data_IF_765410349724
#
_entry.id   IF_765410349724
#
_cell.length_a   1.000
_cell.length_b   1.000
_cell.length_c   1.000
_cell.angle_alpha   90.00
_cell.angle_beta   90.00
_cell.angle_gamma   90.00
#
_symmetry.space_group_name_H-M   'P 1'
#
loop_
_entity.id
_entity.type
_entity.pdbx_description
1 polymer ?
#
# COMPACT_ATOMS: atom_id res chain seq x y z
N UNK A 1 -10.09 -10.47 17.95
CA UNK A 1 -10.99 -9.83 18.11
C UNK A 1 -10.78 -8.10 17.97
N UNK A 2 -9.82 -7.82 18.81
CA UNK A 2 -9.07 -6.66 19.04
C UNK A 2 -8.79 -6.00 17.92
N UNK A 3 -7.41 -6.23 16.99
CA UNK A 3 -7.22 -6.18 15.64
C UNK A 3 -8.17 -5.51 14.69
N UNK A 4 -9.03 -6.91 14.40
CA UNK A 4 -10.26 -6.54 13.53
C UNK A 4 -10.75 -5.19 13.75
N UNK A 5 -11.59 -4.98 14.66
CA UNK A 5 -11.93 -3.72 15.56
C UNK A 5 -11.30 -2.41 15.00
N UNK A 6 -9.70 -2.28 15.32
CA UNK A 6 -8.89 -1.54 15.12
C UNK A 6 -8.88 -1.14 13.36
N UNK A 7 -8.86 -2.19 12.81
CA UNK A 7 -8.93 -2.27 11.40
C UNK A 7 -10.00 -1.61 10.75
N UNK A 8 -11.96 -2.04 11.34
CA UNK A 8 -12.70 -1.40 10.52
C UNK A 8 -12.41 -0.08 10.90
N UNK A 9 -12.48 0.55 12.86
CA UNK A 9 -12.43 1.54 13.05
C UNK A 9 -11.18 2.83 12.14
N UNK A 10 -10.35 2.39 11.36
CA UNK A 10 -9.53 3.13 11.02
C UNK A 10 -9.77 2.95 9.49
N UNK A 11 -9.90 2.28 9.00
CA UNK A 11 -11.35 2.34 7.31
C UNK A 11 -12.19 2.89 7.46
N UNK A 12 -13.32 2.94 8.59
CA UNK A 12 -14.08 4.20 8.67
C UNK A 12 -13.33 5.41 9.23
N UNK A 13 -13.00 5.44 9.71
CA UNK A 13 -11.85 6.91 9.70
C UNK A 13 -10.99 7.55 8.34
N UNK A 14 -10.97 6.55 7.10
CA UNK A 14 -10.34 7.12 6.41
C UNK A 14 -11.30 7.38 4.93
N UNK A 15 -12.73 7.14 5.17
CA UNK A 15 -13.80 7.20 4.46
C UNK A 15 -13.85 9.49 4.63
N UNK A 16 -13.58 9.91 5.78
CA UNK A 16 -13.83 11.03 6.26
C UNK A 16 -12.78 12.18 5.25
N UNK A 17 -11.96 11.59 4.50
CA UNK A 17 -11.11 12.40 4.09
C UNK A 17 -11.45 12.52 2.37
N UNK A 18 -10.96 13.48 1.97
CA UNK A 18 -11.82 13.60 -0.12
C UNK A 18 -10.33 13.09 -0.71
N UNK A 19 -10.91 13.11 -1.68
CA UNK A 19 -9.59 12.91 -2.94
C UNK A 19 -8.75 13.62 -3.58
N UNK A 20 -8.56 15.37 -3.02
CA UNK A 20 -8.65 16.35 -4.21
C UNK A 20 -7.10 16.77 -3.36
N UNK A 21 -7.45 17.07 -2.45
CA UNK A 21 -6.30 18.03 -1.13
C UNK A 21 -5.46 17.17 -1.07
N UNK A 22 -4.19 17.24 -1.20
CA UNK A 22 -3.06 16.41 -1.33
C UNK A 22 -2.78 16.30 0.76
N UNK A 23 -3.17 17.25 1.67
CA UNK A 23 -2.75 16.65 2.93
C UNK A 23 -3.77 15.60 3.37
N UNK A 24 -5.18 15.80 2.66
CA UNK A 24 -6.70 14.50 2.70
C UNK A 24 -6.04 13.51 2.12
N UNK A 25 -5.65 13.56 1.42
CA UNK A 25 -5.31 12.20 0.58
C UNK A 25 -3.90 11.50 1.02
N UNK A 26 -3.17 12.43 1.83
CA UNK A 26 -2.19 11.60 2.80
C UNK A 26 -2.61 10.94 3.74
N UNK A 27 -3.40 12.02 4.36
CA UNK A 27 -4.42 10.94 6.15
C UNK A 27 -5.19 9.61 5.79
N UNK A 28 -5.81 10.17 4.37
CA UNK A 28 -6.58 8.88 4.24
C UNK A 28 -5.59 7.68 4.10
N UNK A 29 -4.31 8.18 3.25
CA UNK A 29 -3.81 6.82 2.39
C UNK A 29 -2.97 6.28 3.95
N UNK A 30 -2.43 7.54 5.13
CA UNK A 30 -2.11 6.57 6.60
C UNK A 30 -3.27 6.44 6.88
N UNK A 31 -4.12 6.34 7.45
CA UNK A 31 -5.76 5.80 8.35
C UNK A 31 -5.92 4.32 7.34
N UNK A 32 -5.82 4.28 6.25
CA UNK A 32 -6.03 2.37 5.63
C UNK A 32 -4.60 1.95 5.89
N UNK A 33 -3.51 2.84 5.54
CA UNK A 33 -2.34 1.72 6.38
C UNK A 33 -2.66 1.51 7.80
N UNK A 34 -2.60 2.27 8.16
CA UNK A 34 -2.71 2.14 9.94
C UNK A 34 -4.15 0.41 10.27
N UNK A 35 -4.96 0.90 9.24
CA UNK A 35 -5.52 -0.40 8.78
C UNK A 35 -5.52 -2.13 8.76
N UNK A 36 -4.61 -1.32 7.46
CA UNK A 36 -3.90 -2.89 6.91
C UNK A 36 -2.49 -3.08 7.93
N UNK A 37 -2.26 -2.20 8.62
CA UNK A 37 -0.86 -2.59 9.48
C UNK A 37 -1.41 -3.28 10.90
N UNK A 38 -2.99 -3.12 11.32
CA UNK A 38 -3.65 -4.16 11.98
C UNK A 38 -3.93 -5.22 11.79
N UNK A 39 -4.11 -5.52 10.16
CA UNK A 39 -4.25 -6.82 9.82
C UNK A 39 -3.18 -7.45 9.75
N UNK A 40 -1.97 -7.16 9.15
CA UNK A 40 -0.65 -7.90 8.67
C UNK A 40 -0.48 -7.80 9.88
N UNK A 41 0.05 -7.19 11.25
CA UNK A 41 0.49 -7.98 12.52
C UNK A 41 0.29 -9.29 12.38
N UNK A 42 -0.99 -9.83 12.34
CA UNK A 42 -1.37 -11.10 13.10
C UNK A 42 0.12 -12.24 12.22
N UNK A 43 0.72 -11.70 11.53
CA UNK A 43 1.82 -12.39 11.07
C UNK A 43 3.49 -12.22 11.50
N UNK A 44 3.26 -10.93 12.41
CA UNK A 44 4.24 -10.92 13.15
C UNK A 44 4.67 -11.60 14.07
N UNK A 45 5.88 -12.01 14.74
CA UNK A 45 6.38 -12.87 16.11
C UNK A 45 7.16 -11.64 16.89
N UNK A 46 6.67 -10.70 16.61
CA UNK A 46 7.10 -9.38 17.62
C UNK A 46 8.95 -8.80 17.32
N UNK A 47 9.29 -9.25 16.61
CA UNK A 47 10.77 -8.29 15.96
C UNK A 47 10.43 -7.28 15.31
N UNK A 48 11.32 -5.83 15.55
CA UNK A 48 10.87 -4.94 14.27
C UNK A 48 11.21 -5.51 13.13
N UNK A 49 12.30 -6.07 12.92
CA UNK A 49 13.05 -6.90 11.64
C UNK A 49 12.05 -6.92 10.98
N UNK A 50 10.75 -7.36 10.78
CA UNK A 50 9.62 -8.27 10.83
C UNK A 50 8.80 -7.85 9.68
N UNK A 51 8.56 -6.16 9.96
CA UNK A 51 7.18 -5.64 10.00
C UNK A 51 7.00 -5.32 8.04
N UNK A 52 8.52 -4.88 7.25
CA UNK A 52 8.06 -5.26 6.09
C UNK A 52 8.13 -6.64 5.66
N UNK A 53 8.46 -7.66 6.22
CA UNK A 53 8.14 -8.50 5.26
C UNK A 53 6.46 -9.22 5.59
N UNK A 54 5.91 -8.62 6.95
CA UNK A 54 4.46 -9.17 7.13
C UNK A 54 3.60 -8.29 6.24
N UNK A 55 4.16 -7.14 6.35
CA UNK A 55 3.59 -6.17 5.41
C UNK A 55 3.09 -6.44 3.86
N UNK A 56 4.51 -7.43 2.92
CA UNK A 56 4.54 -7.38 1.68
C UNK A 56 4.91 -8.64 1.84
N UNK A 57 5.62 -10.08 1.88
CA UNK A 57 5.32 -11.15 1.44
C UNK A 57 4.73 -12.33 1.84
N UNK A 58 4.80 -12.23 3.57
CA UNK A 58 3.89 -13.15 4.19
C UNK A 58 2.26 -12.61 4.08
N UNK A 59 2.04 -11.23 3.78
CA UNK A 59 0.74 -11.16 3.23
C UNK A 59 -0.06 -11.28 1.66
N UNK A 60 0.91 -11.55 0.71
CA UNK A 60 1.48 -11.65 -0.17
C UNK A 60 1.01 -13.30 -0.61
N UNK A 61 1.22 -14.19 0.44
CA UNK A 61 1.20 -15.61 0.35
C UNK A 61 0.03 -15.52 0.80
N UNK A 62 -0.51 -14.79 2.12
CA UNK A 62 -1.68 -14.83 2.96
C UNK A 62 -3.03 -15.13 1.58
N UNK A 63 -3.12 -13.82 1.10
CA UNK A 63 -3.99 -13.30 -0.08
C UNK A 63 -3.71 -14.58 -1.18
N UNK A 64 -3.10 -15.27 -1.80
CA UNK A 64 -3.03 -16.37 -2.55
C UNK A 64 -3.66 -17.73 -1.80
N UNK A 65 -3.14 -18.19 -0.89
CA UNK A 65 -3.53 -19.19 0.05
C UNK A 65 -5.30 -18.41 0.04
N UNK A 66 -5.40 -17.84 0.32
CA UNK A 66 -7.30 -17.45 0.26
C UNK A 66 -7.79 -16.82 -0.93
N UNK A 67 -7.34 -17.26 -1.91
CA UNK A 67 -7.69 -16.51 -3.53
C UNK A 67 -8.17 -15.21 -3.48
N UNK A 68 -7.89 -14.22 -2.79
CA UNK A 68 -8.47 -12.92 -3.17
C UNK A 68 -7.89 -12.30 -4.56
N UNK A 69 -8.70 -12.01 -5.14
CA UNK A 69 -8.14 -11.84 -6.39
C UNK A 69 -8.65 -10.41 -6.66
N UNK A 70 -8.17 -9.24 -5.69
CA UNK A 70 -9.30 -8.28 -6.22
C UNK A 70 -7.92 -7.53 -7.12
N UNK A 71 -7.07 -7.72 -7.21
CA UNK A 71 -6.43 -6.87 -7.92
C UNK A 71 -6.81 -7.08 -9.64
N UNK A 72 -7.25 -8.46 -10.19
CA UNK A 72 -7.86 -8.21 -11.45
C UNK A 72 -8.70 -6.90 -11.62
N UNK A 73 -9.71 -6.56 -11.00
CA UNK A 73 -10.85 -5.48 -10.94
C UNK A 73 -9.68 -3.96 -11.00
N UNK A 74 -8.61 -4.31 -10.74
CA UNK A 74 -7.78 -2.82 -10.18
C UNK A 74 -6.52 -2.90 -11.33
N UNK A 75 -6.77 -4.02 -12.87
CA UNK A 75 -5.45 -2.65 -13.50
C UNK A 75 -5.37 -1.94 -13.74
N UNK A 76 -6.45 -0.84 -14.26
CA UNK A 76 -6.06 0.32 -14.42
C UNK A 76 -5.74 1.24 -13.65
N UNK A 77 -6.27 1.18 -12.39
CA UNK A 77 -5.68 1.61 -10.71
C UNK A 77 -4.22 1.44 -11.05
N UNK A 78 -4.02 0.38 -11.38
CA UNK A 78 -2.51 -0.14 -10.84
C UNK A 78 -1.54 0.64 -11.77
N UNK A 79 -1.60 0.42 -13.14
CA UNK A 79 -1.06 1.39 -14.49
C UNK A 79 -1.38 2.54 -13.44
N UNK A 80 -2.52 3.16 -13.52
CA UNK A 80 -2.16 4.37 -12.66
C UNK A 80 -0.88 4.48 -11.76
N UNK A 81 -1.66 3.94 -10.69
CA UNK A 81 -0.51 4.14 -9.73
C UNK A 81 1.09 4.19 -9.70
N UNK A 82 1.47 3.33 -10.98
CA UNK A 82 3.02 2.87 -11.44
C UNK A 82 3.38 4.03 -12.42
N UNK A 83 2.52 4.99 -12.83
CA UNK A 83 2.73 6.30 -13.72
C UNK A 83 3.63 6.97 -13.44
N UNK A 84 3.79 7.76 -12.57
CA UNK A 84 4.51 8.83 -11.52
C UNK A 84 5.67 8.32 -11.27
N UNK A 85 5.91 6.94 -11.47
CA UNK A 85 7.39 6.26 -11.45
C UNK A 85 7.93 6.29 -12.65
N UNK A 86 7.36 5.86 -13.69
CA UNK A 86 7.33 5.58 -14.80
C UNK A 86 7.92 6.55 -15.74
N UNK A 87 7.60 7.66 -15.67
CA UNK A 87 7.51 8.98 -16.29
C UNK A 87 8.54 9.80 -15.82
N UNK A 88 9.58 9.00 -14.65
CA UNK A 88 10.65 9.92 -13.88
C UNK A 88 9.68 11.02 -12.91
N UNK A 89 8.41 11.08 -12.70
CA UNK A 89 8.00 12.41 -11.95
C UNK A 89 8.40 12.01 -10.23
N UNK A 90 8.77 10.72 -9.83
CA UNK A 90 8.35 10.65 -8.44
C UNK A 90 9.36 9.51 -8.83
N UNK A 91 9.71 9.32 -7.25
CA UNK A 91 10.87 7.80 -6.81
C UNK A 91 10.70 7.38 -5.20
N UNK A 92 10.23 6.06 -5.22
CA UNK A 92 10.23 5.43 -4.00
C UNK A 92 11.11 5.03 -3.10
N UNK A 93 12.10 4.89 -3.85
CA UNK A 93 13.38 4.01 -3.08
C UNK A 93 14.85 5.19 -3.49
N UNK A 94 15.03 5.51 -2.16
CA UNK A 94 16.40 6.25 -2.15
C UNK A 94 17.15 5.84 -0.80
N UNK A 95 18.18 6.46 -1.34
CA UNK A 95 19.25 6.11 0.17
C UNK A 95 19.85 8.15 0.45
N UNK A 96 21.00 7.69 1.88
CA UNK A 96 21.47 8.74 1.41
C UNK A 96 22.55 9.23 0.06
N UNK A 97 22.92 8.42 -0.70
CA UNK A 97 23.73 8.89 -1.79
C UNK A 97 23.15 9.38 -2.78
N UNK A 98 21.24 9.53 -3.23
CA UNK A 98 20.50 9.74 -4.16
C UNK A 98 19.33 8.69 -3.91
N UNK A 99 18.58 8.55 -5.17
CA UNK A 99 17.44 8.02 -5.75
C UNK A 99 17.60 6.71 -6.39
N UNK A 100 17.43 6.16 -6.07
CA UNK A 100 17.56 4.26 -6.01
C UNK A 100 16.30 4.08 -7.27
N UNK A 101 16.21 4.73 -8.62
CA UNK A 101 15.33 4.40 -9.45
C UNK A 101 15.84 2.88 -10.41
N UNK A 102 17.14 2.07 -9.88
CA UNK A 102 16.87 0.95 -10.36
C UNK A 102 16.07 0.04 -9.49
N UNK A 103 16.03 0.04 -7.84
CA UNK A 103 14.82 -1.03 -7.41
C UNK A 103 13.49 -0.61 -7.38
N UNK A 104 13.43 0.47 -8.22
CA UNK A 104 11.85 1.14 -8.82
C UNK A 104 11.49 0.43 -9.82
N UNK A 105 12.39 0.51 -10.70
CA UNK A 105 12.40 0.16 -12.18
C UNK A 105 11.70 -1.53 -12.15
N UNK A 106 12.57 -2.43 -10.82
CA UNK A 106 13.03 -3.88 -10.46
C UNK A 106 11.25 -3.90 -10.88
N UNK A 107 10.62 -3.51 -9.61
CA UNK A 107 9.29 -3.15 -8.86
C UNK A 107 8.47 -2.96 -9.92
N UNK A 108 8.67 -2.15 -11.11
CA UNK A 108 7.38 -1.80 -11.41
C UNK A 108 7.85 -3.01 -12.88
N UNK A 109 8.72 -3.48 -13.10
CA UNK A 109 8.38 -4.16 -14.41
C UNK A 109 7.95 -5.83 -13.65
N UNK A 110 8.29 -6.31 -12.22
CA UNK A 110 7.79 -7.35 -11.70
C UNK A 110 5.92 -7.31 -11.71
N UNK A 111 5.06 -6.01 -11.66
CA UNK A 111 3.68 -5.58 -11.32
C UNK A 111 3.36 -5.54 -12.98
N UNK A 112 4.33 -4.88 -14.26
CA UNK A 112 3.62 -5.11 -15.04
C UNK A 112 3.67 -6.55 -15.80
N UNK A 113 4.28 -7.14 -15.63
CA UNK A 113 5.08 -8.74 -15.90
C UNK A 113 3.45 -9.60 -15.30
N UNK A 114 3.23 -9.26 -14.20
CA UNK A 114 2.39 -9.85 -13.78
C UNK A 114 1.23 -8.52 -12.64
N UNK A 115 0.34 -8.50 -12.81
CA UNK A 115 -0.75 -7.41 -12.33
C UNK A 115 -1.15 -8.16 -10.68
N UNK A 116 -1.55 -9.65 -10.82
CA UNK A 116 -1.74 -10.16 -9.52
C UNK A 116 -0.03 -10.61 -8.48
N UNK A 117 0.77 -10.35 -9.11
CA UNK A 117 1.75 -10.10 -7.87
C UNK A 117 2.18 -9.11 -6.78
N UNK A 118 0.94 -9.63 -6.00
CA UNK A 118 0.69 -8.92 -4.66
C UNK A 118 1.68 -8.14 -3.96
N UNK A 119 2.95 -9.34 -3.96
CA UNK A 119 4.20 -9.58 -3.34
C UNK A 119 4.83 -8.04 -3.99
N UNK A 120 5.06 -7.35 -5.09
CA UNK A 120 5.54 -6.55 -5.86
C UNK A 120 4.68 -5.00 -5.41
N UNK A 121 3.41 -5.60 -5.83
CA UNK A 121 2.05 -4.23 -5.27
C UNK A 121 2.05 -3.81 -3.54
N UNK A 122 2.37 -5.02 -2.95
CA UNK A 122 2.32 -4.58 -1.39
C UNK A 122 3.88 -3.86 -1.07
N UNK A 123 4.91 -4.08 -1.52
CA UNK A 123 6.12 -3.48 -1.52
C UNK A 123 6.16 -2.37 -2.01
N UNK A 124 5.58 -1.89 -3.21
CA UNK A 124 4.97 -0.41 -3.86
C UNK A 124 4.62 0.50 -2.79
N UNK A 125 3.32 -0.28 -2.16
CA UNK A 125 2.76 0.70 -0.94
C UNK A 125 3.14 0.76 0.04
N UNK A 126 4.33 -0.43 0.33
CA UNK A 126 5.34 -0.31 2.03
C UNK A 126 6.30 1.07 1.67
N UNK A 127 6.52 0.98 0.33
CA UNK A 127 7.59 1.98 -0.17
C UNK A 127 7.42 3.70 -0.12
N UNK A 128 5.44 3.78 -0.66
CA UNK A 128 5.33 4.58 -0.22
C UNK A 128 5.22 5.21 1.22
N UNK A 129 4.54 4.10 1.86
CA UNK A 129 4.62 4.71 3.42
C UNK A 129 5.89 5.32 4.01
N UNK A 130 7.09 4.15 3.56
CA UNK A 130 8.46 4.45 4.06
C UNK A 130 8.89 6.32 3.41
N UNK A 131 8.32 6.08 2.60
CA UNK A 131 9.00 7.72 1.53
C UNK A 131 8.20 8.61 2.15
N UNK A 132 7.15 8.58 2.26
CA UNK A 132 6.07 9.64 2.94
C UNK A 132 6.42 9.92 4.89
N UNK A 133 6.91 8.89 5.32
CA UNK A 133 7.29 8.70 7.10
C UNK A 133 8.42 9.89 7.23
N UNK A 134 9.45 10.03 6.35
CA UNK A 134 10.45 10.98 6.55
C UNK A 134 10.02 12.26 6.39
N UNK A 135 9.88 12.93 7.73
CA UNK A 135 9.41 13.83 7.62
C UNK A 135 10.25 15.56 7.48
N UNK A 136 11.28 14.90 6.20
CA UNK A 136 11.77 16.19 5.51
C UNK A 136 11.11 16.30 4.21
N UNK A 137 10.35 15.47 3.78
CA UNK A 137 9.72 15.67 2.68
C UNK A 137 8.74 16.42 2.98
N UNK A 138 8.80 17.48 1.62
CA UNK A 138 7.29 18.03 0.82
C UNK A 138 6.23 17.32 0.76
N UNK A 139 4.40 17.99 1.22
CA UNK A 139 3.61 17.19 0.56
C UNK A 139 3.42 18.59 -0.39
N UNK A 140 3.64 17.65 -1.19
CA UNK A 140 3.02 18.58 -2.90
C UNK A 140 1.85 17.84 -3.42
N UNK A 141 1.54 18.34 -4.35
CA UNK A 141 0.04 18.10 -4.97
C UNK A 141 0.82 17.06 -6.27
N UNK A 142 2.06 16.65 -6.77
CA UNK A 142 2.04 15.56 -7.15
C UNK A 142 1.83 14.57 -6.63
N UNK A 143 2.00 14.14 -5.37
CA UNK A 143 1.63 13.19 -4.67
C UNK A 143 -0.02 12.28 -5.00
N UNK A 144 -0.58 13.32 -5.20
CA UNK A 144 -1.68 13.06 -5.41
C UNK A 144 -2.01 11.64 -6.55
N UNK A 145 -1.73 12.02 -7.46
CA UNK A 145 -1.31 10.69 -8.58
C UNK A 145 -0.56 8.97 -8.56
N UNK A 146 -0.15 9.52 -7.34
CA UNK A 146 0.41 8.21 -6.75
C UNK A 146 -0.57 7.75 -5.49
N UNK A 147 -0.88 8.52 -4.99
CA UNK A 147 -1.82 8.01 -3.63
C UNK A 147 -2.94 7.89 -3.58
N UNK A 148 -4.17 8.65 -4.70
CA UNK A 148 -5.32 7.99 -5.02
C UNK A 148 -5.22 6.72 -5.35
N UNK A 149 -4.84 6.69 -6.53
CA UNK A 149 -4.64 5.29 -7.15
C UNK A 149 -4.38 4.07 -5.86
N UNK A 150 -3.36 3.99 -4.96
CA UNK A 150 -2.54 3.52 -3.62
C UNK A 150 -4.06 3.39 -2.83
N UNK A 151 -4.77 4.52 -2.43
CA UNK A 151 -5.91 4.41 -1.65
C UNK A 151 -6.89 3.82 -2.19
N UNK A 152 -7.19 3.78 -3.48
CA UNK A 152 -8.85 2.47 -3.89
C UNK A 152 -8.00 1.44 -3.43
N UNK A 153 -6.68 0.69 -3.97
CA UNK A 153 -6.49 -1.04 -4.18
C UNK A 153 -6.11 -1.03 -2.72
N UNK A 154 -6.03 -0.15 -1.58
CA UNK A 154 -5.84 -0.15 -0.12
C UNK A 154 -7.15 -0.74 0.31
N UNK A 155 -8.52 0.00 0.16
CA UNK A 155 -9.69 0.05 0.27
C UNK A 155 -10.27 -0.89 -0.21
N UNK A 156 -9.96 -1.86 -1.42
CA UNK A 156 -10.43 -3.01 -1.48
C UNK A 156 -9.83 -3.83 -1.30
N UNK A 157 -8.38 -4.14 -0.74
CA UNK A 157 -7.97 -4.78 -0.05
C UNK A 157 -8.67 -5.22 1.33
N UNK A 158 -8.53 -4.51 2.06
CA UNK A 158 -8.85 -4.16 3.23
C UNK A 158 -10.51 -4.92 3.31
N UNK A 159 -11.39 -4.45 2.54
CA UNK A 159 -12.59 -5.38 1.91
C UNK A 159 -12.62 -6.34 2.61
N UNK A 160 -11.91 -6.48 1.10
CA UNK A 160 -11.88 -8.42 0.77
C UNK A 160 -10.87 -8.99 1.84
N UNK A 161 -10.15 -8.46 2.65
CA UNK A 161 -9.54 -9.20 3.79
C UNK A 161 -10.42 -9.17 4.72
N UNK A 162 -11.18 -8.02 5.38
CA UNK A 162 -11.98 -8.12 6.62
C UNK A 162 -13.49 -9.02 6.10
N UNK A 163 -13.83 -8.65 4.92
CA UNK A 163 -14.90 -9.83 4.84
C UNK A 163 -14.54 -11.72 5.06
N UNK A 164 -13.60 -12.06 4.73
CA UNK A 164 -12.97 -13.12 4.72
C UNK A 164 -12.52 -13.41 5.72
N UNK A 165 -12.16 -12.64 7.01
CA UNK A 165 -11.82 -12.76 8.45
C UNK A 165 -13.24 -12.97 9.03
N UNK A 166 -14.17 -12.16 8.64
CA UNK A 166 -15.71 -12.19 9.60
C UNK A 166 -16.22 -13.74 9.33
N UNK A 167 -16.06 -14.31 7.97
CA UNK A 167 -16.92 -15.35 7.09
C UNK A 167 -16.24 -16.60 7.57
N UNK A 168 -14.56 -16.89 8.24
CA UNK A 168 -13.94 -17.73 8.69
C UNK A 168 -14.19 -17.54 10.29
#
# INVERSE_FOLDING_TARGET
MEKIEIAKRWLEKSKKYNNTDVEEVMDKFFSLYVSYNAIYSKFSQGSANDDRSCATTKMAEYLKRENITILNDCESTVKKMIAPIKNGSFYIYGNHSGQDFKKDNVIIQKIEEDINNYASILNFIYGLRSNMFHGEKQIIGEQIQLLNPANIILEKLLDALIKKILTN
#
